data_IF_534621345182
#
_entry.id   IF_534621345182
#
_cell.length_a   1.000
_cell.length_b   1.000
_cell.length_c   1.000
_cell.angle_alpha   90.00
_cell.angle_beta   90.00
_cell.angle_gamma   90.00
#
_symmetry.space_group_name_H-M   'P 1'
#
loop_
_entity.id
_entity.type
_entity.pdbx_description
1 polymer ?
#
# COMPACT_ATOMS: atom_id res chain seq x y z
N UNK A 1 6.58 1.89 21.85
CA UNK A 1 6.78 0.78 21.37
C UNK A 1 7.17 0.82 20.07
N UNK A 2 7.73 -0.15 19.47
CA UNK A 2 8.69 0.09 17.91
C UNK A 2 7.49 0.27 17.02
N UNK A 3 7.65 1.02 15.83
CA UNK A 3 6.97 1.07 14.63
C UNK A 3 7.13 -0.22 13.92
N UNK A 4 6.43 -1.24 13.37
CA UNK A 4 6.46 -2.60 12.70
C UNK A 4 6.23 -1.83 10.70
N UNK A 5 7.47 -2.22 9.74
CA UNK A 5 6.92 -1.44 8.66
C UNK A 5 6.55 -2.54 7.90
N UNK A 6 6.37 -2.49 7.16
CA UNK A 6 5.76 -3.62 5.77
C UNK A 6 6.20 -2.71 4.54
N UNK A 7 7.17 -3.42 3.50
CA UNK A 7 7.22 -3.73 2.07
C UNK A 7 5.66 -3.73 1.66
N UNK A 8 5.40 -3.21 0.45
CA UNK A 8 4.64 -3.43 -0.33
C UNK A 8 5.10 -3.01 -1.79
N UNK A 9 4.77 -3.84 -2.96
CA UNK A 9 5.18 -3.99 -4.21
C UNK A 9 4.17 -4.65 -4.83
N UNK A 10 3.95 -3.68 -5.88
CA UNK A 10 2.32 -3.52 -6.72
C UNK A 10 3.22 -4.37 -8.38
N UNK A 11 2.21 -4.86 -8.95
CA UNK A 11 2.62 -4.98 -10.46
C UNK A 11 1.60 -4.39 -10.92
N UNK A 12 1.77 -3.25 -11.60
CA UNK A 12 0.89 -2.10 -12.22
C UNK A 12 0.54 -2.87 -14.07
N UNK A 13 -0.67 -2.94 -13.97
CA UNK A 13 -0.81 -3.33 -15.57
C UNK A 13 -0.28 -2.48 -16.49
N UNK A 14 0.12 -2.79 -17.52
CA UNK A 14 1.42 -1.65 -18.52
C UNK A 14 0.07 -1.03 -18.75
N UNK A 15 0.63 0.13 -18.76
CA UNK A 15 0.17 1.60 -19.44
C UNK A 15 -1.28 2.02 -18.45
N UNK A 16 -1.28 1.53 -17.20
CA UNK A 16 -2.04 1.98 -16.11
C UNK A 16 -1.39 2.62 -14.66
N UNK A 17 0.02 2.64 -15.23
CA UNK A 17 0.52 3.32 -14.20
C UNK A 17 0.23 4.78 -13.36
N UNK A 18 -0.31 5.46 -14.13
CA UNK A 18 -0.77 7.33 -14.05
C UNK A 18 -2.03 7.33 -12.94
N UNK A 19 -2.91 6.38 -14.07
CA UNK A 19 -4.39 5.98 -13.62
C UNK A 19 -4.13 5.25 -11.87
N UNK A 20 -3.13 4.34 -11.54
CA UNK A 20 -3.05 3.96 -10.03
C UNK A 20 -2.17 5.14 -9.61
N UNK A 21 -1.40 5.35 -9.84
CA UNK A 21 -0.79 6.51 -8.94
C UNK A 21 -1.81 7.21 -8.45
N UNK A 22 -2.54 7.40 -9.26
CA UNK A 22 -3.57 9.49 -9.19
C UNK A 22 -4.98 8.26 -7.81
N UNK A 23 -5.05 7.32 -8.11
CA UNK A 23 -6.20 6.52 -7.28
C UNK A 23 -5.78 6.07 -5.92
N UNK A 24 -4.40 5.70 -5.84
CA UNK A 24 -3.87 5.58 -4.87
C UNK A 24 -3.75 6.98 -4.16
N UNK A 25 -3.36 7.71 -4.91
CA UNK A 25 -3.01 9.56 -3.91
C UNK A 25 -4.56 9.86 -3.50
N UNK A 26 -6.13 9.71 -4.05
CA UNK A 26 -7.20 10.16 -3.92
C UNK A 26 -7.39 9.28 -2.50
N UNK A 27 -7.53 7.84 -3.14
CA UNK A 27 -8.35 6.94 -2.36
C UNK A 27 -7.81 5.76 -1.31
N UNK A 28 -6.60 5.40 -1.35
CA UNK A 28 -5.85 4.92 -0.77
C UNK A 28 -5.01 5.30 0.46
N UNK A 29 -4.26 6.11 0.03
CA UNK A 29 -3.43 6.91 1.01
C UNK A 29 -4.34 7.74 1.95
N UNK A 30 -5.27 8.34 1.71
CA UNK A 30 -5.76 8.91 2.64
C UNK A 30 -6.82 7.90 3.78
N UNK A 31 -7.41 6.61 3.43
CA UNK A 31 -8.24 5.36 4.60
C UNK A 31 -6.74 4.68 4.95
N UNK A 32 -5.31 4.81 4.46
CA UNK A 32 -4.51 4.58 5.17
C UNK A 32 -4.11 5.29 5.96
N UNK A 33 -4.02 6.53 6.50
CA UNK A 33 -3.33 7.25 6.58
C UNK A 33 -4.48 7.37 8.38
N UNK A 34 -6.11 7.28 7.64
CA UNK A 34 -7.16 7.66 8.85
C UNK A 34 -6.81 6.26 9.98
N UNK A 35 -6.45 5.32 9.15
CA UNK A 35 -6.14 4.24 10.01
C UNK A 35 -4.60 3.90 11.26
N UNK A 36 -3.92 4.95 10.78
CA UNK A 36 -2.92 5.76 12.06
C UNK A 36 -1.70 5.26 11.07
N UNK A 37 -1.60 4.94 9.83
CA UNK A 37 -0.77 3.98 8.75
C UNK A 37 0.74 5.86 8.45
N UNK A 38 2.03 5.27 8.95
CA UNK A 38 2.78 6.11 8.45
C UNK A 38 3.09 5.49 6.94
N UNK A 39 3.55 6.69 6.18
CA UNK A 39 3.83 5.77 4.70
C UNK A 39 4.60 6.78 4.20
N UNK A 40 5.58 5.43 3.57
CA UNK A 40 7.39 6.41 2.88
C UNK A 40 6.85 5.76 2.01
N UNK A 41 7.49 6.79 0.50
CA UNK A 41 7.60 6.92 -0.64
C UNK A 41 6.37 7.29 -1.54
N UNK A 42 5.63 7.04 -2.35
CA UNK A 42 5.90 5.79 -3.59
C UNK A 42 7.13 5.67 -3.92
N UNK A 43 7.38 5.08 -4.41
CA UNK A 43 8.78 5.00 -5.31
C UNK A 43 7.96 4.04 -6.99
N UNK A 44 8.32 4.05 -8.22
CA UNK A 44 8.00 3.53 -9.57
C UNK A 44 9.32 3.14 -10.06
N UNK A 45 8.84 1.88 -10.39
CA UNK A 45 10.07 0.80 -11.30
C UNK A 45 9.80 1.23 -12.38
N UNK A 46 10.26 2.00 -13.24
CA UNK A 46 9.00 2.36 -14.64
C UNK A 46 9.59 0.89 -15.74
N UNK A 47 10.83 0.77 -15.51
CA UNK A 47 11.07 -0.56 -16.56
C UNK A 47 10.52 -1.84 -16.28
N UNK A 48 9.57 -1.76 -14.90
CA UNK A 48 9.22 -2.90 -14.58
C UNK A 48 7.89 -3.07 -14.40
N UNK A 49 7.12 -1.60 -14.22
CA UNK A 49 5.78 -1.39 -14.32
C UNK A 49 5.53 -1.83 -13.01
N UNK A 50 6.27 -1.59 -11.47
CA UNK A 50 6.12 -1.75 -10.52
C UNK A 50 6.07 -0.85 -9.59
N UNK A 51 5.06 -0.27 -8.76
CA UNK A 51 4.87 0.91 -7.12
C UNK A 51 5.18 -0.25 -5.86
N UNK A 52 6.10 0.40 -5.50
CA UNK A 52 6.89 0.52 -4.02
C UNK A 52 6.37 1.30 -3.24
N UNK A 53 6.13 1.35 -2.14
CA UNK A 53 5.98 1.51 -0.89
C UNK A 53 6.00 1.21 0.62
N UNK A 54 6.24 2.17 1.46
CA UNK A 54 6.16 1.52 2.73
C UNK A 54 5.17 1.98 3.85
N UNK A 55 4.54 1.23 4.67
CA UNK A 55 3.42 1.57 5.65
C UNK A 55 4.10 1.03 6.82
N UNK A 56 3.92 2.04 7.61
CA UNK A 56 4.38 1.53 9.14
C UNK A 56 2.99 1.92 10.25
N UNK A 57 3.27 1.06 11.27
CA UNK A 57 2.14 0.98 12.30
C UNK A 57 2.53 0.82 13.67
N UNK A 58 2.14 1.36 14.98
CA UNK A 58 3.03 0.49 16.43
C UNK A 58 2.17 -0.63 16.80
N UNK A 59 1.08 -0.60 15.78
CA UNK A 59 0.00 -2.00 15.97
C UNK A 59 -0.28 -2.92 15.13
N UNK A 60 0.57 -3.09 14.09
CA UNK A 60 0.82 -3.45 12.56
C UNK A 60 -0.15 -4.02 12.51
N UNK A 61 -0.24 -5.39 12.78
CA UNK A 61 -1.13 -6.28 12.62
C UNK A 61 -3.11 -5.96 12.94
N UNK A 62 -3.05 -5.66 13.95
CA UNK A 62 -4.55 -5.17 14.10
C UNK A 62 -4.89 -3.62 13.08
N UNK A 63 -4.32 -2.84 13.04
CA UNK A 63 -4.80 -1.85 12.09
C UNK A 63 -4.68 -2.58 10.62
N UNK A 64 -3.90 -2.97 10.37
CA UNK A 64 -3.94 -3.74 8.88
C UNK A 64 -5.84 -4.90 9.13
N UNK A 65 -5.71 -5.32 9.76
CA UNK A 65 -6.97 -6.25 9.58
C UNK A 65 -8.04 -4.85 9.43
N UNK A 66 -8.17 -3.99 10.71
CA UNK A 66 -8.78 -3.28 10.88
C UNK A 66 -9.34 -2.37 9.51
N UNK A 67 -7.96 -2.13 9.11
CA UNK A 67 -7.97 -1.38 6.99
C UNK A 67 -8.67 -2.01 6.32
N UNK A 68 -8.82 -3.64 6.07
CA UNK A 68 -9.13 -4.29 5.04
C UNK A 68 -10.13 -4.77 5.41
N UNK A 69 -10.89 -4.40 7.06
CA UNK A 69 -11.78 -4.74 7.38
C UNK A 69 -13.42 -3.67 7.27
N UNK A 70 -12.71 -2.08 6.56
CA UNK A 70 -13.02 -1.13 6.12
C UNK A 70 -14.08 -1.15 5.74
N UNK A 71 -15.41 -0.19 5.57
CA UNK A 71 -15.99 0.10 4.30
C UNK A 71 -15.63 0.48 3.75
N UNK A 72 -14.68 1.25 3.93
CA UNK A 72 -13.98 2.27 2.94
C UNK A 72 -12.93 1.48 2.19
N UNK A 73 -11.88 0.81 2.29
CA UNK A 73 -11.59 0.14 1.52
C UNK A 73 -12.15 -1.16 0.91
N UNK A 74 -13.26 -1.49 1.83
CA UNK A 74 -13.76 -2.98 1.20
C UNK A 74 -14.54 -2.15 -0.61
N UNK A 75 -14.80 -0.90 -0.44
CA UNK A 75 -15.51 -0.15 -1.60
C UNK A 75 -14.30 -0.19 -2.90
N UNK A 76 -13.17 -0.25 -2.69
CA UNK A 76 -12.19 -0.02 -3.60
C UNK A 76 -12.03 -1.58 -3.73
N UNK A 77 -12.28 -2.46 -3.62
CA UNK A 77 -11.78 -4.26 -3.43
C UNK A 77 -11.81 -4.02 -5.30
N UNK A 78 -13.30 -3.69 -5.82
CA UNK A 78 -13.74 -4.22 -7.20
C UNK A 78 -12.43 -3.58 -7.93
N UNK A 79 -11.91 -2.22 -7.83
CA UNK A 79 -11.68 -1.79 -8.61
C UNK A 79 -9.79 -1.96 -8.99
N UNK A 80 -9.68 -2.49 -7.89
CA UNK A 80 -7.93 -2.88 -7.25
C UNK A 80 -7.07 -3.98 -8.71
N UNK A 81 -7.94 -4.64 -9.23
CA UNK A 81 -7.60 -5.75 -10.19
C UNK A 81 -7.89 -5.06 -11.55
N UNK A 82 -8.55 -3.97 -11.94
CA UNK A 82 -8.35 -3.35 -12.83
C UNK A 82 -7.21 -2.64 -13.09
N UNK A 83 -6.55 -2.64 -12.34
CA UNK A 83 -5.00 -1.86 -12.62
C UNK A 83 -3.33 -2.74 -11.97
N UNK A 84 -4.13 -3.67 -10.64
CA UNK A 84 -3.01 -4.14 -10.38
C UNK A 84 -2.57 -6.03 -10.92
N UNK A 85 -2.26 -6.37 -11.22
CA UNK A 85 -1.65 -8.10 -11.96
C UNK A 85 -0.66 -8.72 -10.28
N UNK A 86 -0.45 -8.01 -9.44
CA UNK A 86 0.19 -8.77 -8.54
C UNK A 86 0.38 -7.93 -6.92
N UNK A 87 0.31 -8.40 -6.05
CA UNK A 87 0.35 -7.30 -4.59
C UNK A 87 1.51 -8.36 -4.56
N UNK A 88 2.72 -7.95 -3.58
CA UNK A 88 3.46 -8.59 -2.42
C UNK A 88 4.04 -7.77 -1.55
N UNK A 89 3.54 -8.14 -0.32
CA UNK A 89 3.65 -7.81 1.31
C UNK A 89 4.39 -8.51 1.50
N UNK A 90 5.48 -7.70 2.46
CA UNK A 90 6.47 -8.22 3.20
C UNK A 90 7.29 -7.59 4.04
N UNK A 91 6.60 -7.99 5.70
CA UNK A 91 7.37 -7.31 7.01
C UNK A 91 9.07 -7.23 6.85
N UNK A 92 8.76 -5.78 7.20
CA UNK A 92 10.29 -5.73 7.54
C UNK A 92 10.99 -5.77 9.19
N UNK A 93 12.06 -6.73 9.12
CA UNK A 93 13.00 -6.83 10.44
C UNK A 93 14.05 -5.07 10.51
N UNK A 94 14.30 -4.22 11.05
CA UNK A 94 15.42 -3.31 11.07
C UNK A 94 16.57 -3.67 11.85
N UNK A 95 17.79 -4.01 11.05
CA UNK A 95 18.49 -4.56 11.72
C UNK A 95 19.46 -3.24 12.38
N UNK A 96 19.10 -1.96 12.30
CA UNK A 96 19.83 -1.41 12.37
C UNK A 96 20.91 -0.53 11.64
N UNK A 97 21.36 1.03 11.84
CA UNK A 97 22.00 0.90 11.15
C UNK A 97 23.90 2.00 11.37
#
# INVERSE_FOLDING_TARGET
>A
MSVQHQLRIYQVKKGRMDDWVSIWRSEVLPIRRRFGFSVIGPWIVRDESRFVWIVGHDNFSEANAAFYGSPERSALEPQIPEYLDKVEAWMLDSVGA
#
